data_IF_035508549851
#
_entry.id   IF_035508549851
#
_cell.length_a   1.000
_cell.length_b   1.000
_cell.length_c   1.000
_cell.angle_alpha   90.00
_cell.angle_beta   90.00
_cell.angle_gamma   90.00
#
_symmetry.space_group_name_H-M   'P 1'
#
loop_
_entity.id
_entity.type
_entity.pdbx_description
1 polymer ?
#
# COMPACT_ATOMS: atom_id res chain seq x y z
N UNK A 1 -76.38 -40.49 35.06
CA UNK A 1 -77.10 -41.20 36.19
C UNK A 1 -77.69 -42.10 36.18
N UNK A 2 -77.48 -43.08 35.57
CA UNK A 2 -78.71 -44.56 35.84
C UNK A 2 -77.72 -45.50 36.62
N UNK A 3 -78.06 -45.93 37.79
CA UNK A 3 -76.91 -46.88 38.03
C UNK A 3 -77.12 -48.24 37.77
N UNK A 4 -76.06 -48.52 37.35
CA UNK A 4 -76.06 -50.23 36.50
C UNK A 4 -75.90 -50.94 37.92
N UNK A 5 -76.94 -52.07 38.33
CA UNK A 5 -76.67 -52.95 39.33
C UNK A 5 -75.93 -53.67 38.82
N UNK A 6 -74.39 -53.86 39.93
CA UNK A 6 -73.54 -54.90 39.54
C UNK A 6 -74.31 -56.13 39.78
N UNK A 7 -74.80 -56.70 38.82
CA UNK A 7 -74.99 -57.96 38.63
C UNK A 7 -73.19 -58.71 38.99
N UNK A 8 -73.29 -58.83 40.79
CA UNK A 8 -71.90 -59.91 40.40
C UNK A 8 -72.26 -61.02 39.96
N UNK A 9 -71.21 -60.88 38.83
CA UNK A 9 -71.09 -61.87 38.03
C UNK A 9 -69.85 -62.79 38.93
N UNK A 10 -69.77 -63.96 38.99
CA UNK A 10 -68.67 -65.23 39.49
C UNK A 10 -67.67 -65.10 38.65
N UNK A 11 -67.39 -64.66 37.47
CA UNK A 11 -66.55 -64.58 36.68
C UNK A 11 -65.82 -63.12 37.05
N UNK A 12 -64.13 -63.29 36.92
CA UNK A 12 -63.21 -61.56 37.74
C UNK A 12 -62.90 -61.41 36.32
N UNK A 13 -63.77 -60.59 35.69
CA UNK A 13 -63.33 -59.69 34.29
C UNK A 13 -62.37 -58.93 34.47
N UNK A 14 -61.82 -58.76 35.57
CA UNK A 14 -60.99 -57.55 35.87
C UNK A 14 -59.62 -57.91 35.33
N UNK A 15 -59.49 -59.74 35.56
CA UNK A 15 -58.33 -60.56 35.73
C UNK A 15 -58.19 -60.48 34.37
N UNK A 16 -59.26 -61.28 33.29
CA UNK A 16 -59.27 -61.26 32.09
C UNK A 16 -59.00 -60.09 31.34
N UNK A 17 -59.42 -58.92 31.63
CA UNK A 17 -59.09 -57.41 30.95
C UNK A 17 -57.75 -56.97 31.13
N UNK A 18 -57.32 -57.42 31.77
CA UNK A 18 -56.21 -56.80 32.07
C UNK A 18 -55.23 -56.65 30.89
N UNK A 19 -53.91 -55.72 30.76
CA UNK A 19 -53.45 -55.94 29.40
C UNK A 19 -52.12 -56.70 29.64
N UNK A 20 -52.05 -56.81 30.99
CA UNK A 20 -50.75 -58.02 31.55
C UNK A 20 -51.31 -59.60 31.70
N UNK A 21 -52.54 -59.88 31.21
CA UNK A 21 -53.46 -61.44 31.24
C UNK A 21 -52.51 -62.24 30.38
N UNK A 22 -52.35 -63.33 31.00
CA UNK A 22 -51.63 -64.42 30.11
C UNK A 22 -52.51 -65.68 30.24
N UNK A 23 -52.85 -66.83 29.41
CA UNK A 23 -53.39 -67.50 29.32
C UNK A 23 -52.67 -68.26 30.14
N UNK A 24 -51.32 -68.72 30.20
CA UNK A 24 -50.76 -70.03 30.77
C UNK A 24 -50.17 -69.88 32.04
N UNK A 25 -50.23 -68.64 32.44
CA UNK A 25 -50.17 -68.62 33.70
C UNK A 25 -51.75 -68.54 34.35
N UNK A 26 -52.67 -68.19 33.99
CA UNK A 26 -53.79 -67.90 34.32
C UNK A 26 -54.59 -69.98 34.38
N UNK A 27 -53.67 -70.42 34.05
CA UNK A 27 -54.22 -71.97 33.45
C UNK A 27 -52.96 -72.29 34.82
N UNK A 28 -51.97 -72.28 35.18
CA UNK A 28 -50.96 -73.10 35.88
C UNK A 28 -52.01 -72.40 37.24
N UNK A 29 -52.03 -71.17 37.34
CA UNK A 29 -52.57 -70.99 38.99
C UNK A 29 -54.02 -71.68 38.85
N UNK A 30 -55.21 -72.03 38.03
CA UNK A 30 -56.04 -73.07 38.13
C UNK A 30 -55.77 -74.54 38.21
N UNK A 31 -54.90 -75.06 37.97
CA UNK A 31 -54.47 -76.57 37.88
C UNK A 31 -53.63 -76.56 39.43
N UNK A 32 -52.96 -75.32 40.17
CA UNK A 32 -52.21 -75.64 41.21
C UNK A 32 -53.28 -75.21 42.81
N UNK A 33 -54.09 -74.49 41.97
CA UNK A 33 -55.67 -74.15 43.58
C UNK A 33 -56.57 -75.41 42.86
N UNK A 34 -56.57 -76.44 42.16
CA UNK A 34 -57.36 -77.62 42.20
C UNK A 34 -57.25 -78.57 42.95
N UNK A 35 -55.55 -78.58 42.46
CA UNK A 35 -54.85 -80.00 42.71
C UNK A 35 -54.38 -79.80 44.20
N UNK A 36 -54.13 -80.95 45.00
CA UNK A 36 -52.93 -80.99 46.06
C UNK A 36 -51.96 -81.84 45.42
N UNK A 37 -50.58 -81.25 46.03
CA UNK A 37 -49.19 -81.62 45.73
C UNK A 37 -49.32 -83.39 45.63
N UNK A 38 -50.35 -84.28 46.52
CA UNK A 38 -50.22 -85.57 46.40
C UNK A 38 -51.04 -86.54 45.45
N UNK A 39 -51.85 -85.35 44.99
CA UNK A 39 -53.06 -86.28 43.73
C UNK A 39 -52.07 -86.96 42.64
N UNK A 40 -51.70 -88.43 42.08
CA UNK A 40 -51.43 -89.00 41.22
C UNK A 40 -52.65 -89.97 40.72
N UNK A 41 -53.53 -90.12 39.55
CA UNK A 41 -53.34 -88.82 38.51
C UNK A 41 -53.48 -87.31 38.68
N UNK A 42 -53.29 -86.67 38.05
CA UNK A 42 -53.46 -85.22 38.56
C UNK A 42 -55.10 -85.15 37.39
N UNK A 43 -56.21 -84.38 38.33
CA UNK A 43 -56.78 -84.13 38.05
C UNK A 43 -57.66 -82.96 36.98
N UNK A 44 -57.45 -83.15 35.49
CA UNK A 44 -57.64 -81.73 34.69
C UNK A 44 -58.77 -82.06 34.29
N UNK A 45 -59.61 -82.64 34.81
CA UNK A 45 -61.26 -82.49 34.63
C UNK A 45 -61.82 -81.50 35.32
N UNK A 46 -61.60 -81.24 36.60
CA UNK A 46 -62.30 -80.36 37.06
C UNK A 46 -61.41 -78.53 36.81
N UNK A 47 -60.71 -78.21 36.31
CA UNK A 47 -59.92 -77.46 36.28
C UNK A 47 -60.56 -77.09 34.70
N UNK A 48 -60.51 -78.01 33.83
CA UNK A 48 -61.25 -77.66 32.64
C UNK A 48 -62.93 -77.70 32.40
N UNK A 49 -63.40 -78.32 33.47
CA UNK A 49 -64.92 -77.84 33.21
C UNK A 49 -65.41 -76.98 33.62
N UNK A 50 -64.61 -76.37 34.75
CA UNK A 50 -64.54 -74.59 35.10
C UNK A 50 -64.25 -73.82 34.16
N UNK A 51 -63.18 -73.85 33.08
CA UNK A 51 -62.78 -72.96 32.42
C UNK A 51 -64.12 -72.65 31.02
N UNK A 52 -64.60 -73.69 30.96
CA UNK A 52 -65.74 -74.59 29.74
C UNK A 52 -67.01 -73.99 30.51
N UNK A 53 -67.23 -73.64 31.47
CA UNK A 53 -68.14 -73.08 32.44
C UNK A 53 -68.29 -71.45 32.23
N UNK A 54 -66.93 -70.84 32.63
CA UNK A 54 -66.61 -69.47 32.50
C UNK A 54 -66.02 -68.96 30.93
N UNK A 55 -66.22 -70.01 30.10
CA UNK A 55 -66.16 -69.41 28.73
C UNK A 55 -67.64 -69.65 27.95
N UNK A 56 -68.36 -70.50 28.40
CA UNK A 56 -69.63 -70.42 27.86
C UNK A 56 -70.25 -69.29 28.29
N UNK A 57 -70.38 -69.15 29.90
CA UNK A 57 -71.01 -67.93 30.23
C UNK A 57 -70.57 -66.33 29.81
N UNK A 58 -69.50 -66.80 29.92
CA UNK A 58 -69.07 -64.83 29.06
C UNK A 58 -69.42 -65.44 27.35
N UNK A 59 -69.36 -66.19 27.06
CA UNK A 59 -69.85 -66.13 25.64
C UNK A 59 -71.58 -65.98 25.31
N UNK A 60 -72.13 -66.81 26.14
CA UNK A 60 -73.87 -66.29 26.62
C UNK A 60 -73.95 -65.29 26.95
N UNK A 61 -73.74 -64.23 27.85
CA UNK A 61 -73.60 -62.92 28.43
C UNK A 61 -72.95 -61.80 27.07
N UNK A 62 -71.36 -62.01 26.03
CA UNK A 62 -71.53 -61.62 24.98
C UNK A 62 -72.42 -61.37 23.66
N UNK A 63 -72.70 -62.71 23.58
CA UNK A 63 -74.13 -62.83 22.70
C UNK A 63 -75.41 -62.69 23.03
N UNK A 64 -75.74 -62.12 24.72
CA UNK A 64 -76.82 -61.55 24.92
C UNK A 64 -76.25 -59.97 24.99
N UNK A 65 -75.17 -59.72 25.27
CA UNK A 65 -75.27 -58.08 25.13
C UNK A 65 -75.42 -57.38 24.02
N UNK A 66 -74.34 -58.16 22.86
CA UNK A 66 -74.05 -58.09 20.87
C UNK A 66 -75.49 -58.05 20.58
N UNK A 67 -76.62 -58.96 21.00
CA UNK A 67 -78.01 -58.96 20.95
C UNK A 67 -79.05 -57.90 20.95
N UNK A 68 -78.92 -57.71 23.00
CA UNK A 68 -79.63 -56.09 22.48
C UNK A 68 -78.97 -55.29 22.24
N UNK A 69 -77.78 -55.25 22.45
CA UNK A 69 -77.08 -53.44 21.98
C UNK A 69 -76.76 -53.57 20.82
N UNK A 70 -77.04 -54.90 19.43
CA UNK A 70 -76.55 -54.87 18.29
C UNK A 70 -76.31 -53.85 17.66
N UNK A 71 -77.91 -52.86 17.32
CA UNK A 71 -77.81 -51.10 16.81
C UNK A 71 -76.95 -50.50 17.53
N UNK A 72 -76.85 -50.34 18.60
CA UNK A 72 -76.14 -49.05 19.17
C UNK A 72 -74.44 -49.64 18.71
N UNK A 73 -73.99 -50.73 18.79
CA UNK A 73 -72.51 -50.94 18.02
C UNK A 73 -72.70 -51.13 16.91
N UNK A 74 -73.42 -51.84 15.85
CA UNK A 74 -73.15 -51.07 14.39
C UNK A 74 -73.63 -49.40 13.96
N UNK A 75 -74.32 -48.64 15.07
CA UNK A 75 -74.02 -47.36 14.70
C UNK A 75 -73.09 -46.99 15.27
N UNK A 76 -72.26 -47.26 16.44
CA UNK A 76 -70.76 -47.01 17.05
C UNK A 76 -69.72 -46.97 15.76
N UNK A 77 -69.73 -48.48 15.55
CA UNK A 77 -68.83 -48.55 14.40
C UNK A 77 -68.98 -48.34 13.24
N UNK A 78 -70.02 -47.89 12.58
CA UNK A 78 -70.41 -47.19 11.11
C UNK A 78 -70.11 -46.18 11.62
N UNK A 79 -70.29 -45.35 12.69
CA UNK A 79 -69.89 -43.52 13.26
C UNK A 79 -68.56 -43.71 12.95
N UNK A 80 -67.76 -44.47 13.84
CA UNK A 80 -66.40 -44.82 13.82
C UNK A 80 -65.61 -44.83 12.64
N UNK A 81 -66.06 -45.30 11.46
CA UNK A 81 -65.70 -45.92 10.21
C UNK A 81 -65.78 -44.54 9.66
N UNK A 82 -66.50 -43.69 9.58
CA UNK A 82 -67.07 -42.68 8.93
C UNK A 82 -66.69 -41.47 8.97
N UNK A 83 -66.04 -41.71 10.42
CA UNK A 83 -65.33 -40.62 11.40
C UNK A 83 -64.03 -40.65 11.02
N UNK A 84 -63.42 -41.90 11.16
CA UNK A 84 -61.82 -42.46 10.40
C UNK A 84 -61.94 -41.99 9.30
N UNK A 85 -62.78 -42.44 8.29
CA UNK A 85 -62.45 -42.14 6.32
C UNK A 85 -62.56 -40.41 6.50
N UNK A 86 -63.55 -39.91 6.70
CA UNK A 86 -63.68 -38.57 6.89
C UNK A 86 -62.04 -37.67 7.36
N UNK A 87 -61.60 -38.17 7.96
CA UNK A 87 -60.26 -37.96 8.98
C UNK A 87 -59.06 -37.96 7.60
N UNK A 88 -59.17 -39.54 7.08
CA UNK A 88 -57.97 -39.42 6.38
C UNK A 88 -58.17 -38.98 4.99
N UNK A 89 -59.42 -38.91 4.44
CA UNK A 89 -59.78 -37.82 3.20
C UNK A 89 -59.68 -36.18 3.46
N UNK A 90 -59.24 -36.05 4.50
CA UNK A 90 -58.96 -34.32 4.96
C UNK A 90 -57.51 -34.28 4.98
N UNK A 91 -56.48 -35.18 5.91
CA UNK A 91 -55.52 -35.67 5.57
C UNK A 91 -55.04 -35.55 4.12
N UNK A 92 -55.40 -36.51 3.69
CA UNK A 92 -54.88 -36.66 2.12
C UNK A 92 -55.14 -35.34 1.08
N UNK A 93 -56.13 -34.72 1.25
CA UNK A 93 -56.32 -33.46 0.45
C UNK A 93 -55.45 -32.43 1.12
N UNK A 94 -54.60 -32.30 2.63
CA UNK A 94 -53.72 -31.28 3.39
C UNK A 94 -52.42 -32.10 1.99
N UNK A 95 -52.38 -32.66 2.44
CA UNK A 95 -50.98 -33.80 1.77
C UNK A 95 -50.76 -33.58 0.49
N UNK A 96 -51.90 -33.35 -0.01
CA UNK A 96 -52.00 -33.45 -1.86
C UNK A 96 -51.75 -31.81 -1.88
N UNK A 97 -52.18 -31.12 -0.75
CA UNK A 97 -52.20 -29.70 -1.29
C UNK A 97 -50.47 -29.22 -0.95
N UNK A 98 -49.94 -29.86 0.19
CA UNK A 98 -49.10 -29.52 0.73
C UNK A 98 -47.86 -30.00 -0.36
N UNK A 99 -48.20 -31.48 -1.22
CA UNK A 99 -47.07 -31.65 -2.40
C UNK A 99 -47.02 -30.78 -3.59
N UNK A 100 -48.37 -30.70 -3.54
CA UNK A 100 -48.45 -29.35 -4.70
C UNK A 100 -47.62 -27.93 -4.55
N UNK A 101 -48.15 -27.77 -3.27
CA UNK A 101 -46.92 -26.45 -2.75
C UNK A 101 -45.54 -26.35 -2.77
N UNK A 102 -45.12 -27.34 -2.34
CA UNK A 102 -43.61 -27.88 -2.79
C UNK A 102 -43.03 -28.18 -3.77
N UNK A 103 -44.04 -29.22 -4.89
CA UNK A 103 -43.55 -28.51 -6.34
C UNK A 103 -43.72 -27.49 -6.87
N UNK A 104 -44.69 -26.53 -6.18
CA UNK A 104 -44.71 -25.44 -7.04
C UNK A 104 -43.66 -24.03 -6.67
N UNK A 105 -43.31 -24.68 -5.03
CA UNK A 105 -41.99 -23.78 -4.93
C UNK A 105 -40.79 -24.47 -5.06
N UNK A 106 -40.64 -25.64 -5.63
CA UNK A 106 -38.98 -25.88 -6.26
C UNK A 106 -39.27 -25.23 -7.74
N UNK A 107 -40.44 -25.46 -8.44
CA UNK A 107 -40.49 -25.25 -9.94
C UNK A 107 -40.16 -23.11 -9.92
N UNK A 108 -40.93 -23.11 -8.94
CA UNK A 108 -40.71 -21.31 -8.64
C UNK A 108 -39.73 -20.49 -8.27
N UNK A 109 -39.31 -20.98 -7.35
CA UNK A 109 -38.14 -20.40 -6.24
C UNK A 109 -36.69 -21.43 -6.36
N UNK A 110 -36.93 -22.83 -6.59
CA UNK A 110 -35.67 -23.45 -6.50
C UNK A 110 -34.69 -23.19 -8.03
N UNK A 111 -35.11 -23.38 -8.79
CA UNK A 111 -34.72 -23.34 -10.45
C UNK A 111 -34.95 -22.18 -10.68
N UNK A 112 -35.32 -21.30 -9.81
CA UNK A 112 -35.02 -19.86 -10.20
C UNK A 112 -33.97 -18.96 -9.24
N UNK A 113 -33.39 -19.64 -8.13
CA UNK A 113 -32.65 -19.60 -7.45
C UNK A 113 -31.16 -20.14 -7.92
N UNK A 114 -31.01 -21.42 -8.14
CA UNK A 114 -29.95 -22.01 -8.77
C UNK A 114 -30.04 -21.12 -10.49
N UNK A 115 -30.22 -20.43 -10.83
CA UNK A 115 -30.16 -19.80 -12.37
C UNK A 115 -29.38 -17.98 -11.75
N UNK A 116 -30.29 -17.73 -10.56
CA UNK A 116 -29.40 -16.74 -10.51
C UNK A 116 -28.12 -16.51 -9.32
N UNK A 117 -27.77 -18.12 -8.92
CA UNK A 117 -26.46 -17.85 -8.39
C UNK A 117 -25.50 -18.70 -9.45
N UNK A 118 -26.20 -19.02 -10.75
CA UNK A 118 -24.98 -18.57 -12.27
C UNK A 118 -25.23 -17.65 -12.57
N UNK A 119 -25.98 -16.77 -12.52
CA UNK A 119 -26.35 -15.17 -13.10
C UNK A 119 -25.01 -14.49 -12.58
N UNK A 120 -24.94 -14.21 -10.81
CA UNK A 120 -24.24 -14.08 -9.40
C UNK A 120 -23.08 -14.31 -10.10
N UNK A 121 -22.40 -15.64 -10.34
CA UNK A 121 -21.27 -16.25 -10.90
C UNK A 121 -20.46 -15.74 -11.44
N UNK A 122 -21.46 -15.33 -13.10
CA UNK A 122 -20.96 -14.65 -14.71
C UNK A 122 -20.67 -13.19 -14.10
N UNK A 123 -21.93 -12.56 -13.41
CA UNK A 123 -21.72 -11.25 -13.05
C UNK A 123 -20.41 -10.39 -12.19
N UNK A 124 -20.22 -11.54 -11.00
CA UNK A 124 -19.14 -11.16 -10.59
C UNK A 124 -17.66 -11.67 -11.51
N UNK A 125 -17.67 -12.70 -12.41
CA UNK A 125 -16.73 -12.98 -13.15
C UNK A 125 -15.94 -11.41 -13.86
N UNK A 126 -17.80 -11.04 -14.72
CA UNK A 126 -17.26 -9.83 -15.86
C UNK A 126 -17.21 -8.72 -15.23
N UNK A 127 -17.40 -8.62 -13.50
CA UNK A 127 -17.03 -7.16 -13.36
C UNK A 127 -15.70 -7.56 -12.45
N UNK A 128 -14.99 -8.44 -12.05
CA UNK A 128 -13.37 -8.78 -12.50
C UNK A 128 -12.88 -8.29 -13.35
N UNK A 129 -13.15 -8.51 -14.55
CA UNK A 129 -12.26 -8.71 -15.88
C UNK A 129 -12.81 -7.09 -16.38
N UNK A 130 -13.54 -6.75 -15.61
CA UNK A 130 -13.92 -5.15 -16.10
C UNK A 130 -13.23 -3.77 -15.97
N UNK A 131 -13.16 -4.47 -14.16
CA UNK A 131 -12.14 -3.86 -13.05
C UNK A 131 -10.72 -4.01 -13.44
N UNK A 132 -10.11 -5.20 -13.58
CA UNK A 132 -8.72 -5.72 -14.10
C UNK A 132 -8.71 -4.82 -15.39
N UNK A 133 -9.16 -4.74 -16.66
CA UNK A 133 -9.33 -4.46 -17.74
C UNK A 133 -9.11 -2.38 -17.78
N UNK A 134 -10.05 -1.97 -16.92
CA UNK A 134 -10.13 -0.46 -16.90
C UNK A 134 -8.66 -0.08 -15.73
N UNK A 135 -8.22 -0.81 -15.00
CA UNK A 135 -7.05 -0.46 -14.09
C UNK A 135 -5.63 -0.96 -14.95
N UNK A 136 -5.97 -1.81 -16.19
CA UNK A 136 -4.57 -2.10 -16.87
C UNK A 136 -4.44 -1.04 -17.91
N UNK A 137 -5.58 -0.73 -18.96
CA UNK A 137 -6.05 0.23 -19.64
C UNK A 137 -5.75 1.96 -19.22
N UNK A 138 -5.82 2.13 -17.61
CA UNK A 138 -5.20 3.06 -16.92
C UNK A 138 -3.81 3.10 -17.01
N UNK A 139 -2.86 1.86 -16.84
CA UNK A 139 -1.70 1.92 -16.71
C UNK A 139 -0.93 1.98 -18.19
N UNK A 140 -1.85 1.32 -18.54
CA UNK A 140 -1.13 0.81 -20.14
C UNK A 140 -1.11 2.96 -20.80
N UNK A 141 -2.30 3.69 -20.48
CA UNK A 141 -2.79 5.06 -21.22
C UNK A 141 -1.38 5.92 -20.22
N UNK A 142 -1.01 5.63 -19.21
CA UNK A 142 -0.42 6.60 -18.26
C UNK A 142 1.28 6.61 -18.59
N UNK A 143 1.28 4.96 -19.09
CA UNK A 143 2.94 4.26 -19.94
C UNK A 143 3.10 5.19 -21.45
N UNK A 144 2.00 4.89 -22.03
CA UNK A 144 1.89 5.82 -23.16
C UNK A 144 2.08 7.38 -23.18
N UNK A 145 1.49 8.11 -21.94
CA UNK A 145 1.69 9.45 -21.67
C UNK A 145 3.36 9.78 -21.34
N UNK A 146 3.93 8.88 -20.21
CA UNK A 146 5.23 8.52 -20.10
C UNK A 146 6.05 8.74 -20.64
N UNK A 147 5.62 7.83 -22.23
CA UNK A 147 6.75 7.25 -23.26
C UNK A 147 6.52 8.93 -24.56
N UNK A 148 5.54 9.98 -24.58
CA UNK A 148 5.45 10.93 -25.30
C UNK A 148 6.26 12.02 -24.27
N UNK A 149 5.79 12.16 -22.90
CA UNK A 149 6.54 13.28 -22.38
C UNK A 149 8.26 12.43 -21.95
N UNK A 150 8.52 11.41 -21.99
CA UNK A 150 10.65 11.15 -22.04
C UNK A 150 10.41 11.30 -23.84
N UNK A 151 10.32 11.14 -24.66
CA UNK A 151 10.66 11.76 -25.86
C UNK A 151 10.74 13.44 -26.14
N UNK A 152 9.73 14.25 -25.07
CA UNK A 152 9.99 15.55 -24.94
C UNK A 152 10.95 15.82 -24.24
N UNK A 153 11.33 15.25 -23.10
CA UNK A 153 12.34 15.50 -22.09
C UNK A 153 13.95 14.72 -22.81
N UNK A 154 13.64 13.98 -23.79
CA UNK A 154 14.94 13.43 -24.67
C UNK A 154 15.30 14.19 -25.19
N UNK A 155 14.35 15.20 -26.40
CA UNK A 155 14.70 16.12 -27.23
C UNK A 155 14.57 15.49 -28.52
N UNK A 156 13.92 14.12 -28.69
CA UNK A 156 13.71 13.33 -29.60
C UNK A 156 12.49 13.77 -30.37
N UNK A 157 11.32 14.28 -29.58
CA UNK A 157 9.91 14.08 -30.00
C UNK A 157 9.48 15.19 -31.22
N UNK A 158 11.01 15.83 -31.84
CA UNK A 158 10.62 16.29 -33.43
C UNK A 158 11.64 15.58 -34.37
N UNK A 159 11.31 15.30 -36.02
CA UNK A 159 11.93 15.35 -37.03
C UNK A 159 12.91 16.34 -37.17
N UNK A 160 12.07 17.69 -36.94
CA UNK A 160 13.53 18.92 -37.35
C UNK A 160 13.91 19.40 -36.30
N UNK A 161 15.14 19.21 -36.14
CA UNK A 161 16.28 19.59 -35.02
C UNK A 161 16.68 21.23 -35.41
N UNK A 162 15.45 21.91 -34.98
CA UNK A 162 15.68 23.63 -35.22
C UNK A 162 16.74 23.78 -34.36
N UNK A 163 18.41 24.11 -34.54
CA UNK A 163 19.20 24.57 -33.67
C UNK A 163 18.76 25.40 -32.52
N UNK A 164 18.31 25.55 -31.17
CA UNK A 164 17.34 26.06 -30.40
C UNK A 164 16.16 25.67 -29.98
N UNK A 165 15.96 24.82 -29.94
CA UNK A 165 14.67 24.08 -29.52
C UNK A 165 14.67 23.72 -28.19
N UNK A 166 14.17 24.68 -27.22
CA UNK A 166 14.18 24.87 -25.95
C UNK A 166 14.00 23.28 -25.31
N UNK A 167 15.00 22.51 -24.45
CA UNK A 167 14.50 21.53 -23.58
C UNK A 167 13.12 22.01 -22.71
N UNK A 168 12.22 21.36 -22.52
CA UNK A 168 10.87 21.52 -21.72
C UNK A 168 11.50 21.23 -20.29
N UNK A 169 11.75 22.13 -19.69
CA UNK A 169 12.28 21.62 -18.56
C UNK A 169 11.04 21.68 -17.76
N UNK A 170 10.09 21.74 -18.47
CA UNK A 170 8.26 21.71 -17.55
C UNK A 170 8.08 19.87 -17.60
N UNK A 171 8.33 19.42 -19.22
CA UNK A 171 7.87 18.10 -19.05
C UNK A 171 8.60 17.43 -18.13
N UNK A 172 10.05 17.72 -17.75
CA UNK A 172 10.62 16.74 -16.51
C UNK A 172 9.65 16.50 -15.02
N UNK A 173 8.33 18.38 -15.06
CA UNK A 173 7.75 18.03 -13.84
C UNK A 173 6.69 17.21 -14.56
N UNK A 174 6.09 16.70 -15.37
CA UNK A 174 5.41 16.36 -16.29
C UNK A 174 5.50 14.45 -15.83
N UNK A 175 6.79 14.56 -16.34
CA UNK A 175 7.16 12.67 -16.03
C UNK A 175 7.65 12.43 -15.04
N UNK A 176 8.04 13.47 -13.55
CA UNK A 176 7.78 12.70 -12.59
C UNK A 176 6.48 12.83 -11.89
N UNK A 177 5.66 13.50 -12.17
CA UNK A 177 4.31 13.63 -11.89
C UNK A 177 3.55 12.06 -12.88
N UNK A 178 3.94 11.51 -13.44
CA UNK A 178 3.37 10.28 -14.44
C UNK A 178 3.77 9.19 -13.86
N UNK A 179 5.21 9.43 -13.41
CA UNK A 179 6.01 7.94 -12.96
C UNK A 179 5.12 8.12 -11.79
N UNK A 180 4.93 8.88 -10.37
CA UNK A 180 4.77 9.11 -9.36
C UNK A 180 3.22 8.42 -9.32
N UNK A 181 1.81 9.23 -10.09
CA UNK A 181 1.03 8.19 -10.21
C UNK A 181 1.07 6.65 -10.81
N UNK A 182 2.04 6.20 -11.94
CA UNK A 182 2.07 5.28 -12.04
C UNK A 182 2.73 4.28 -10.55
N UNK A 183 3.72 5.10 -9.85
CA UNK A 183 4.05 4.18 -8.48
C UNK A 183 2.62 3.95 -7.32
N UNK A 184 1.68 4.94 -7.94
CA UNK A 184 0.75 5.09 -6.56
C UNK A 184 -0.28 3.85 -7.30
N UNK A 185 -0.51 3.80 -8.40
CA UNK A 185 -1.17 2.57 -8.90
C UNK A 185 -0.94 1.34 -8.29
N UNK A 186 0.82 1.27 -8.55
CA UNK A 186 1.40 -0.31 -8.08
C UNK A 186 1.26 0.05 -6.29
N UNK A 187 1.69 0.43 -5.75
CA UNK A 187 1.59 0.68 -4.62
C UNK A 187 -0.02 0.34 -3.83
N UNK A 188 -1.11 0.89 -4.45
CA UNK A 188 -2.46 0.45 -4.23
C UNK A 188 -2.65 -1.46 -4.47
N UNK A 189 -2.09 -2.10 -3.71
CA UNK A 189 -2.19 -3.52 -3.82
C UNK A 189 -3.66 -3.75 -2.78
N UNK A 190 -4.13 -3.29 -2.17
CA UNK A 190 -4.76 -3.60 -0.89
C UNK A 190 -6.23 -4.50 -1.82
N UNK A 191 -7.25 -5.12 -0.83
CA UNK A 191 -7.89 -6.28 -1.53
C UNK A 191 -9.31 -4.45 -1.81
N UNK A 192 -9.93 -4.78 -3.01
CA UNK A 192 -10.62 -3.65 -3.67
C UNK A 192 -10.22 -2.14 -4.28
N UNK A 193 -8.58 -1.90 -4.15
CA UNK A 193 -7.67 -0.83 -4.34
C UNK A 193 -7.48 -1.40 -5.95
N UNK A 194 -7.39 -0.15 -6.81
CA UNK A 194 -7.18 -0.68 -8.01
C UNK A 194 -6.20 -1.20 -8.63
N UNK A 195 -4.91 -1.60 -8.13
CA UNK A 195 -4.00 -1.89 -7.87
C UNK A 195 -3.75 -3.56 -7.53
N UNK A 196 -5.07 -4.12 -6.98
CA UNK A 196 -5.24 -5.55 -6.97
C UNK A 196 -5.17 -6.62 -7.75
N UNK A 197 -4.26 -6.96 -8.77
CA UNK A 197 -4.52 -8.37 -9.24
C UNK A 197 -3.41 -7.77 -10.52
N UNK A 198 -3.08 -6.43 -10.65
CA UNK A 198 -1.94 -5.58 -11.65
C UNK A 198 -0.97 -6.57 -12.01
N UNK A 199 -0.32 -6.73 -11.07
CA UNK A 199 1.13 -7.35 -10.73
C UNK A 199 1.22 -9.08 -11.49
N UNK A 200 -0.66 -9.42 -11.90
CA UNK A 200 -0.57 -10.78 -12.33
C UNK A 200 -0.53 -10.73 -13.65
N UNK A 201 -0.37 -9.66 -14.18
CA UNK A 201 -0.92 -9.35 -15.92
C UNK A 201 0.91 -9.35 -16.45
N UNK A 202 1.23 -9.85 -17.60
CA UNK A 202 2.57 -9.91 -17.63
C UNK A 202 2.96 -8.39 -18.72
N UNK A 203 1.44 -7.68 -18.99
CA UNK A 203 1.71 -6.61 -20.01
C UNK A 203 2.15 -5.42 -19.16
N UNK A 204 1.62 -5.61 -17.39
CA UNK A 204 2.22 -4.74 -16.67
C UNK A 204 3.46 -4.78 -16.45
N UNK A 205 3.77 -6.37 -15.63
CA UNK A 205 5.13 -6.34 -15.90
C UNK A 205 5.93 -5.97 -16.96
N UNK A 206 6.03 -6.41 -18.04
CA UNK A 206 6.67 -5.36 -19.19
C UNK A 206 7.09 -4.56 -19.15
N UNK A 207 5.48 -3.83 -18.90
CA UNK A 207 5.31 -1.91 -19.08
C UNK A 207 6.05 -1.61 -18.03
N UNK A 208 6.22 -2.29 -16.86
CA UNK A 208 7.15 -2.04 -15.26
C UNK A 208 8.63 -2.10 -15.88
N UNK A 209 9.10 -3.14 -16.35
CA UNK A 209 10.61 -3.31 -16.69
C UNK A 209 10.89 -2.96 -17.63
N UNK A 210 10.18 -2.35 -18.77
CA UNK A 210 11.03 -1.88 -19.91
C UNK A 210 10.70 -0.54 -20.34
N UNK A 211 9.60 -0.04 -19.65
CA UNK A 211 9.52 1.31 -19.49
C UNK A 211 9.75 2.37 -18.07
N UNK A 212 9.35 1.65 -17.22
CA UNK A 212 8.63 2.56 -15.97
C UNK A 212 10.45 2.56 -15.27
N UNK A 213 10.99 1.38 -15.13
CA UNK A 213 12.85 1.08 -14.63
C UNK A 213 13.65 2.07 -15.45
N UNK A 214 13.61 2.22 -16.98
CA UNK A 214 14.56 2.80 -17.28
C UNK A 214 14.50 4.26 -17.86
N UNK A 215 12.92 4.73 -17.44
CA UNK A 215 12.35 5.95 -17.67
C UNK A 215 12.63 6.82 -16.37
N UNK A 216 12.67 6.22 -15.47
CA UNK A 216 13.09 6.53 -13.98
C UNK A 216 14.60 7.22 -14.44
N UNK A 217 15.45 6.08 -14.50
CA UNK A 217 16.90 5.72 -14.23
C UNK A 217 17.15 7.40 -15.11
N UNK A 218 16.63 7.66 -16.41
CA UNK A 218 16.50 8.66 -17.11
C UNK A 218 16.35 9.78 -16.80
N UNK A 219 15.33 10.09 -16.40
CA UNK A 219 15.00 11.30 -15.50
C UNK A 219 15.97 11.70 -14.38
N UNK A 220 16.17 10.79 -13.82
CA UNK A 220 16.95 10.94 -12.76
C UNK A 220 18.65 11.67 -13.36
N UNK A 221 19.14 10.43 -13.91
CA UNK A 221 20.37 10.89 -14.68
C UNK A 221 20.60 12.46 -15.65
N UNK A 222 19.29 12.77 -16.05
CA UNK A 222 19.15 13.85 -16.52
C UNK A 222 18.71 14.90 -15.23
N UNK A 223 18.32 14.97 -14.63
CA UNK A 223 17.85 15.86 -13.15
C UNK A 223 19.64 16.19 -12.92
N UNK A 224 20.45 15.19 -12.55
CA UNK A 224 21.49 14.88 -11.92
C UNK A 224 22.43 15.77 -12.91
N UNK A 225 22.14 15.83 -14.03
CA UNK A 225 23.20 16.08 -15.05
C UNK A 225 23.17 17.96 -15.04
N UNK A 226 21.97 18.55 -15.28
CA UNK A 226 21.35 19.78 -14.80
C UNK A 226 21.96 20.47 -13.93
N UNK A 227 21.74 19.69 -12.67
CA UNK A 227 22.27 20.61 -11.56
C UNK A 227 23.88 20.40 -11.30
N UNK A 228 24.38 19.33 -11.96
CA UNK A 228 25.60 19.05 -12.19
C UNK A 228 26.41 20.59 -12.71
N UNK A 229 26.06 20.65 -14.09
CA UNK A 229 25.82 21.94 -14.92
C UNK A 229 25.82 23.19 -14.40
N UNK A 230 24.65 23.04 -13.52
CA UNK A 230 24.80 24.57 -13.38
C UNK A 230 26.22 25.92 -12.88
N UNK A 231 25.46 26.63 -13.45
CA UNK A 231 26.61 27.83 -13.26
C UNK A 231 25.69 29.27 -13.99
N UNK A 232 25.96 29.61 -13.19
CA UNK A 232 25.59 31.04 -13.41
C UNK A 232 26.77 32.26 -13.96
N UNK A 233 27.55 31.86 -13.79
CA UNK A 233 28.86 32.59 -14.46
C UNK A 233 29.78 31.76 -15.50
N UNK A 234 29.22 32.50 -16.58
CA UNK A 234 29.94 31.66 -17.62
C UNK A 234 31.30 32.86 -17.95
N UNK A 235 32.37 32.88 -17.18
CA UNK A 235 33.43 33.55 -17.15
C UNK A 235 34.63 33.06 -18.09
N UNK A 236 33.97 31.63 -18.68
CA UNK A 236 35.27 30.97 -19.26
C UNK A 236 34.82 31.39 -21.19
N UNK A 237 34.00 31.92 -21.30
CA UNK A 237 33.87 32.42 -22.80
C UNK A 237 33.83 33.82 -23.11
N UNK A 238 34.63 34.67 -21.87
CA UNK A 238 34.66 35.72 -22.78
C UNK A 238 33.19 36.88 -22.94
N UNK A 239 31.42 36.31 -22.81
CA UNK A 239 30.13 36.28 -23.14
C UNK A 239 29.26 36.76 -21.69
N UNK A 240 28.98 38.11 -21.71
CA UNK A 240 28.09 38.14 -20.26
C UNK A 240 26.94 37.38 -20.47
N UNK A 241 27.01 36.63 -19.59
CA UNK A 241 25.54 35.51 -19.91
C UNK A 241 24.46 36.63 -19.81
N UNK A 242 23.36 36.40 -20.61
CA UNK A 242 22.22 37.24 -20.53
C UNK A 242 21.34 37.36 -19.54
N UNK A 243 20.56 38.31 -19.12
CA UNK A 243 19.26 37.80 -18.24
C UNK A 243 18.53 36.89 -18.28
N UNK A 244 17.93 36.58 -19.55
CA UNK A 244 17.41 35.66 -20.38
C UNK A 244 18.00 34.28 -19.71
N UNK A 245 19.64 34.23 -20.20
CA UNK A 245 19.78 32.83 -20.07
C UNK A 245 20.23 32.54 -18.50
N UNK A 246 20.26 33.47 -17.52
CA UNK A 246 20.48 33.29 -16.36
C UNK A 246 18.97 32.54 -15.68
N UNK A 247 17.96 33.36 -15.93
CA UNK A 247 16.82 33.02 -15.60
C UNK A 247 16.29 31.34 -16.56
N UNK A 248 16.48 31.54 -17.21
CA UNK A 248 16.38 29.80 -18.21
C UNK A 248 17.39 28.41 -17.15
N UNK A 249 18.63 29.08 -16.80
CA UNK A 249 18.98 28.26 -16.10
C UNK A 249 18.95 28.29 -14.90
N UNK A 250 17.94 29.38 -13.92
CA UNK A 250 17.24 28.66 -13.02
C UNK A 250 16.15 28.09 -12.92
N UNK A 251 15.25 28.49 -14.01
CA UNK A 251 13.88 27.44 -14.42
C UNK A 251 13.74 26.13 -14.22
N UNK A 252 15.19 25.77 -15.11
CA UNK A 252 15.64 24.47 -15.49
C UNK A 252 16.33 23.68 -13.93
N UNK A 253 17.03 24.48 -13.55
CA UNK A 253 17.27 23.89 -12.14
C UNK A 253 15.77 24.12 -11.17
N UNK A 254 15.29 24.61 -11.13
CA UNK A 254 14.46 24.75 -9.95
C UNK A 254 13.06 23.33 -10.63
N UNK A 255 13.04 23.44 -11.79
CA UNK A 255 12.21 22.05 -12.53
C UNK A 255 13.25 20.51 -11.91
N UNK A 256 14.47 20.50 -12.39
CA UNK A 256 14.89 19.44 -11.72
C UNK A 256 15.50 19.31 -10.43
N UNK A 257 14.86 19.91 -9.39
CA UNK A 257 15.03 20.25 -8.14
C UNK A 257 13.34 19.54 -7.41
N UNK A 258 12.90 19.76 -8.02
CA UNK A 258 11.00 19.03 -8.06
C UNK A 258 11.01 18.27 -8.37
N UNK A 259 11.61 17.68 -9.83
CA UNK A 259 11.87 15.87 -9.82
C UNK A 259 12.20 15.64 -9.34
N UNK A 260 13.49 15.95 -8.79
CA UNK A 260 14.10 14.68 -7.64
C UNK A 260 13.57 14.93 -6.53
N UNK A 261 13.00 15.75 -6.02
CA UNK A 261 12.09 15.98 -5.07
C UNK A 261 10.89 15.04 -5.06
N UNK A 262 10.30 14.88 -5.94
CA UNK A 262 9.13 13.91 -6.70
C UNK A 262 9.45 12.84 -6.91
N UNK A 263 10.67 11.93 -6.97
CA UNK A 263 11.52 11.09 -7.33
C UNK A 263 11.59 10.64 -6.23
N UNK A 264 11.99 11.37 -5.19
CA UNK A 264 12.67 10.85 -4.05
C UNK A 264 12.11 9.70 -3.12
N UNK A 265 12.34 8.69 -3.12
CA UNK A 265 11.99 7.62 -2.67
C UNK A 265 10.69 7.94 -0.99
N UNK A 266 9.35 7.86 -1.62
CA UNK A 266 8.56 7.80 -0.39
C UNK A 266 8.69 6.64 0.57
N UNK A 267 8.20 6.18 1.41
CA UNK A 267 8.58 5.07 2.50
C UNK A 267 7.59 3.95 2.00
N UNK A 268 6.62 4.20 1.27
CA UNK A 268 5.79 2.89 1.03
C UNK A 268 6.27 2.18 -0.37
N UNK A 269 7.14 2.41 -0.71
CA UNK A 269 8.05 1.76 -1.85
C UNK A 269 9.31 1.08 -1.74
N UNK A 270 9.64 1.35 -0.62
CA UNK A 270 10.86 0.70 0.34
C UNK A 270 11.04 -0.69 0.84
N UNK A 271 10.08 -1.03 0.96
CA UNK A 271 9.31 -2.35 1.45
C UNK A 271 8.31 -2.37 2.00
N UNK A 272 6.87 -3.25 2.48
CA UNK A 272 5.84 -2.95 2.80
C UNK A 272 5.77 -2.78 4.61
N UNK A 273 6.72 -1.80 4.69
CA UNK A 273 6.70 -1.27 6.42
C UNK A 273 6.02 0.18 6.54
N UNK A 274 4.93 0.23 6.76
CA UNK A 274 4.35 1.52 7.28
C UNK A 274 4.72 1.89 8.09
N UNK A 275 6.26 2.70 8.29
CA UNK A 275 7.22 3.62 9.15
C UNK A 275 5.87 4.64 9.74
N UNK A 276 5.63 4.61 10.86
CA UNK A 276 4.66 5.32 10.86
C UNK A 276 4.92 6.83 11.38
N UNK A 277 5.91 6.68 11.75
CA UNK A 277 7.06 8.33 12.23
C UNK A 277 8.43 8.72 11.41
N UNK A 278 8.91 8.35 10.23
CA UNK A 278 10.20 8.51 9.96
C UNK A 278 10.28 9.97 9.33
N UNK A 279 10.90 10.85 9.45
CA UNK A 279 10.70 11.95 9.06
C UNK A 279 11.25 12.00 7.82
N UNK A 280 10.36 12.16 6.56
CA UNK A 280 10.94 11.71 5.33
C UNK A 280 11.93 12.65 4.41
N UNK A 281 12.99 12.15 4.21
CA UNK A 281 14.33 12.91 4.25
C UNK A 281 14.54 12.52 2.47
N UNK A 282 14.82 13.21 1.42
CA UNK A 282 14.34 13.69 -0.15
C UNK A 282 16.32 13.19 -0.19
N UNK A 283 16.26 11.75 -0.30
CA UNK A 283 17.74 10.97 -0.22
C UNK A 283 18.31 11.13 -1.39
N UNK A 284 17.43 11.47 -2.54
CA UNK A 284 17.77 11.62 -3.92
C UNK A 284 18.27 13.23 -4.10
N UNK A 285 17.85 13.95 -3.72
CA UNK A 285 18.26 15.35 -3.56
C UNK A 285 19.08 15.51 -3.38
N UNK A 286 19.44 15.01 -1.70
CA UNK A 286 20.41 15.60 -0.81
C UNK A 286 21.73 14.74 -1.49
N UNK A 287 21.62 13.51 -1.76
CA UNK A 287 23.07 13.24 -2.09
C UNK A 287 23.08 14.04 -4.25
N UNK A 288 22.89 14.29 -4.53
CA UNK A 288 22.90 14.90 -5.47
C UNK A 288 23.32 16.25 -5.31
N UNK A 289 22.87 17.13 -4.55
CA UNK A 289 23.57 18.09 -3.75
C UNK A 289 25.05 18.13 -3.36
N UNK A 290 24.85 17.12 -2.46
CA UNK A 290 26.29 17.07 -1.56
C UNK A 290 27.17 16.54 -2.88
N UNK A 291 27.01 15.76 -3.85
CA UNK A 291 28.09 15.52 -4.75
C UNK A 291 28.34 16.58 -5.80
N UNK A 292 27.79 17.43 -5.74
CA UNK A 292 27.75 18.73 -6.28
C UNK A 292 28.74 19.68 -5.79
N UNK A 293 28.35 19.62 -4.47
CA UNK A 293 29.07 20.19 -3.70
C UNK A 293 30.67 20.25 -3.31
N UNK A 294 30.78 18.60 -3.12
CA UNK A 294 32.18 18.01 -3.40
C UNK A 294 32.86 18.19 -4.38
N UNK A 295 32.46 17.82 -5.63
CA UNK A 295 32.80 18.20 -7.22
C UNK A 295 33.50 19.60 -7.76
N UNK A 296 32.53 20.08 -6.78
CA UNK A 296 33.02 21.98 -7.06
C UNK A 296 34.09 21.83 -6.08
N UNK A 297 34.62 21.70 -4.74
CA UNK A 297 34.96 21.41 -3.91
C UNK A 297 36.77 21.12 -4.62
N UNK A 298 36.32 19.75 -4.62
CA UNK A 298 37.39 18.93 -5.48
C UNK A 298 38.46 19.32 -6.70
N UNK A 299 37.70 19.80 -7.21
CA UNK A 299 37.76 20.73 -8.42
C UNK A 299 38.67 22.26 -8.29
N UNK A 300 38.20 22.89 -7.23
CA UNK A 300 38.69 24.02 -6.76
C UNK A 300 39.77 23.93 -6.14
N UNK A 301 39.92 22.79 -5.39
CA UNK A 301 41.55 22.67 -4.68
C UNK A 301 42.48 22.33 -5.30
N UNK A 302 41.95 21.54 -6.56
CA UNK A 302 43.02 21.24 -7.61
C UNK A 302 43.47 22.33 -8.56
N UNK A 303 42.69 23.18 -8.78
CA UNK A 303 43.15 24.23 -9.53
C UNK A 303 43.72 25.21 -8.42
N UNK A 304 43.74 25.75 -7.38
CA UNK A 304 43.98 26.20 -6.95
C UNK A 304 45.26 25.69 -6.72
N UNK A 305 45.84 24.41 -6.04
CA UNK A 305 46.65 24.37 -5.44
C UNK A 305 48.01 23.99 -6.53
N UNK A 306 47.62 23.96 -8.38
CA UNK A 306 48.24 24.15 -9.37
C UNK A 306 48.56 25.88 -9.50
N UNK A 307 47.67 26.66 -8.97
CA UNK A 307 47.92 28.15 -9.67
C UNK A 307 48.70 28.27 -8.29
N UNK A 308 48.95 27.74 -7.30
CA UNK A 308 49.81 28.56 -6.54
C UNK A 308 51.00 28.14 -6.83
N UNK A 309 51.65 26.89 -7.51
CA UNK A 309 52.85 26.60 -8.29
C UNK A 309 53.13 27.41 -9.27
N UNK A 310 52.05 27.73 -9.89
CA UNK A 310 52.23 29.07 -11.13
C UNK A 310 51.58 30.02 -11.13
N UNK A 311 51.97 31.05 -10.43
CA UNK A 311 51.58 31.97 -10.55
C UNK A 311 51.34 32.88 -11.02
N UNK A 312 51.49 33.18 -12.89
CA UNK A 312 50.86 33.87 -13.48
C UNK A 312 49.29 33.50 -13.64
N UNK A 313 49.05 32.50 -13.13
CA UNK A 313 47.62 31.88 -13.68
C UNK A 313 46.63 31.96 -12.27
N UNK A 314 46.84 32.54 -11.12
CA UNK A 314 46.66 32.79 -10.11
C UNK A 314 45.27 33.08 -9.86
N UNK A 315 45.54 34.62 -10.30
CA UNK A 315 44.03 35.24 -10.60
C UNK A 315 42.93 35.07 -11.45
N UNK A 316 43.48 34.14 -12.65
CA UNK A 316 42.61 33.67 -13.85
C UNK A 316 41.42 32.31 -12.43
N UNK A 317 42.38 31.45 -12.12
CA UNK A 317 42.03 30.68 -11.28
C UNK A 317 41.39 31.29 -9.71
N UNK A 318 41.64 32.06 -9.55
CA UNK A 318 40.94 32.57 -8.41
C UNK A 318 39.70 33.42 -8.79
N UNK A 319 39.76 34.19 -10.25
CA UNK A 319 38.01 34.42 -10.67
C UNK A 319 37.09 33.32 -10.69
N UNK A 320 37.52 32.19 -11.21
CA UNK A 320 36.88 30.85 -11.43
C UNK A 320 36.52 30.38 -10.03
N UNK A 321 37.27 29.99 -9.02
CA UNK A 321 36.84 29.91 -7.62
C UNK A 321 35.71 31.02 -6.75
N UNK A 322 36.03 32.02 -7.18
CA UNK A 322 34.96 32.92 -7.04
C UNK A 322 33.37 32.84 -7.81
N UNK A 323 33.64 32.69 -9.15
CA UNK A 323 32.67 32.30 -9.42
C UNK A 323 31.62 30.91 -9.48
N UNK A 324 32.49 29.88 -9.15
CA UNK A 324 32.12 28.78 -8.67
C UNK A 324 31.12 28.94 -7.01
N UNK A 325 31.99 29.82 -6.25
CA UNK A 325 31.09 30.49 -4.52
C UNK A 325 30.09 31.15 -5.07
N UNK A 326 29.57 31.96 -5.99
CA UNK A 326 28.44 32.81 -6.56
C UNK A 326 27.82 31.78 -7.33
N UNK A 327 27.69 30.50 -7.87
CA UNK A 327 26.85 29.97 -8.25
C UNK A 327 26.46 28.63 -7.06
N UNK A 328 27.60 28.61 -6.00
CA UNK A 328 26.88 27.82 -4.89
C UNK A 328 25.79 28.54 -4.09
N UNK A 329 26.32 30.40 -3.90
CA UNK A 329 25.32 31.39 -3.47
C UNK A 329 23.75 31.10 -3.89
N UNK A 330 23.76 31.06 -5.58
CA UNK A 330 22.93 31.24 -6.23
C UNK A 330 21.80 30.09 -6.12
N UNK A 331 22.41 28.81 -6.05
CA UNK A 331 22.08 27.44 -5.76
C UNK A 331 21.49 27.68 -4.18
N UNK A 332 22.37 28.38 -3.39
CA UNK A 332 21.66 28.27 -1.79
C UNK A 332 20.32 29.38 -1.88
N UNK A 333 20.39 30.78 -2.33
CA UNK A 333 19.19 31.89 -2.44
C UNK A 333 17.88 30.83 -3.29
N UNK A 334 17.94 30.04 -4.29
CA UNK A 334 17.47 29.39 -5.51
C UNK A 334 16.41 28.31 -4.07
N UNK A 335 17.55 27.63 -3.55
CA UNK A 335 16.97 26.27 -2.67
C UNK A 335 15.66 27.01 -1.46
N UNK A 336 16.08 28.00 -1.09
CA UNK A 336 15.29 28.83 -0.13
C UNK A 336 14.06 29.93 -0.86
N UNK A 337 13.76 29.84 -1.79
CA UNK A 337 13.36 30.38 -2.98
C UNK A 337 11.85 29.59 -3.56
N UNK A 338 12.35 28.08 -3.43
CA UNK A 338 11.78 26.90 -4.19
C UNK A 338 10.67 26.78 -2.99
N UNK A 339 9.19 26.87 -2.88
CA UNK A 339 8.52 26.39 -1.84
C UNK A 339 8.19 24.56 -2.72
N UNK A 340 8.34 23.61 -1.99
CA UNK A 340 8.46 22.46 -2.51
C UNK A 340 6.44 22.09 -3.04
N UNK A 341 6.72 21.49 -4.18
CA UNK A 341 5.03 21.31 -4.53
C UNK A 341 4.28 20.39 -3.58
N UNK A 342 3.07 19.96 -3.46
CA UNK A 342 2.47 19.12 -2.53
C UNK A 342 2.51 17.69 -3.38
N UNK A 343 3.70 16.75 -2.65
CA UNK A 343 3.50 15.40 -3.07
C UNK A 343 2.34 14.68 -2.83
N UNK A 344 1.71 14.04 -3.92
CA UNK A 344 0.51 13.45 -3.93
C UNK A 344 0.64 12.29 -3.29
N UNK A 345 1.74 11.40 -3.08
CA UNK A 345 2.06 10.06 -2.26
C UNK A 345 2.59 10.47 -0.77
N UNK A 346 2.61 11.39 -0.61
CA UNK A 346 2.54 11.66 1.26
C UNK A 346 1.48 11.39 1.71
N UNK A 347 1.50 10.72 3.32
CA UNK A 347 0.36 10.38 4.31
C UNK A 347 0.29 11.91 4.39
N UNK A 348 -1.17 12.31 4.70
CA UNK A 348 -1.36 14.06 5.16
C UNK A 348 -0.84 14.31 6.53
N UNK A 349 -0.24 13.32 6.85
CA UNK A 349 0.54 13.77 8.19
C UNK A 349 2.20 13.74 8.01
N UNK A 350 2.49 13.97 6.74
CA UNK A 350 4.24 14.05 7.05
C UNK A 350 3.75 15.70 6.18
N UNK A 351 3.79 16.84 7.37
CA UNK A 351 4.73 18.22 6.61
C UNK A 351 5.56 18.09 5.99
N UNK A 352 5.35 19.05 4.38
CA UNK A 352 6.29 18.87 3.56
C UNK A 352 7.62 20.41 4.28
N UNK A 353 8.64 20.11 4.10
CA UNK A 353 9.46 20.99 4.62
C UNK A 353 9.25 22.27 4.43
N UNK A 354 9.65 23.35 5.34
CA UNK A 354 9.16 25.28 4.66
C UNK A 354 10.07 25.02 3.48
N UNK A 355 11.54 24.47 3.21
CA UNK A 355 11.98 24.86 2.19
C UNK A 355 12.88 23.57 2.28
N UNK A 356 13.38 23.74 0.68
CA UNK A 356 14.21 22.76 0.26
C UNK A 356 15.75 22.59 0.94
N UNK A 357 16.08 24.22 1.68
CA UNK A 357 17.36 24.15 2.07
C UNK A 357 17.17 23.47 3.51
N UNK A 358 16.44 23.35 4.49
CA UNK A 358 16.05 22.68 5.43
C UNK A 358 16.64 21.27 6.08
N UNK A 359 16.26 20.49 5.11
CA UNK A 359 17.10 18.78 5.02
C UNK A 359 18.36 19.38 4.83
N UNK A 360 18.79 19.68 4.17
CA UNK A 360 20.07 19.98 3.05
C UNK A 360 21.16 20.22 4.30
N UNK A 361 20.75 21.42 5.14
CA UNK A 361 21.58 22.40 6.10
C UNK A 361 21.71 21.44 7.09
N UNK A 362 20.35 20.72 7.84
CA UNK A 362 20.46 19.08 9.08
C UNK A 362 20.95 18.29 8.37
N UNK A 363 21.30 17.59 6.85
CA UNK A 363 22.33 16.60 6.47
C UNK A 363 24.06 17.33 6.58
N UNK A 364 23.98 18.26 6.77
CA UNK A 364 25.51 18.78 6.44
C UNK A 364 25.99 19.72 8.19
N UNK A 365 24.88 19.91 8.84
CA UNK A 365 25.04 20.24 10.02
C UNK A 365 25.61 21.68 10.02
N UNK A 366 25.66 22.32 9.00
CA UNK A 366 25.96 23.94 8.56
C UNK A 366 24.78 25.30 8.66
N UNK A 367 25.01 25.97 8.81
CA UNK A 367 24.72 27.00 8.76
C UNK A 367 24.78 28.15 7.66
N UNK A 368 25.22 27.97 6.27
CA UNK A 368 25.42 28.00 4.84
C UNK A 368 25.98 27.58 4.18
N UNK A 369 25.53 26.79 2.88
CA UNK A 369 26.80 26.38 1.91
C UNK A 369 27.71 26.81 1.42
N UNK A 370 27.60 28.65 1.21
CA UNK A 370 28.96 29.00 1.23
C UNK A 370 30.17 29.22 2.12
N UNK A 371 30.02 29.20 3.80
CA UNK A 371 30.20 28.82 4.56
C UNK A 371 31.15 27.50 4.64
N UNK A 372 30.37 26.78 4.62
CA UNK A 372 31.09 24.86 4.18
C UNK A 372 32.24 25.16 3.22
N UNK A 373 31.37 25.41 2.37
CA UNK A 373 32.56 25.81 1.05
C UNK A 373 34.05 26.37 0.93
N UNK A 374 34.35 27.69 1.63
CA UNK A 374 35.82 28.10 2.37
C UNK A 374 36.12 27.43 3.28
N UNK A 375 35.50 27.04 4.49
CA UNK A 375 36.06 26.51 5.42
C UNK A 375 36.56 25.05 5.13
N UNK A 376 35.61 24.65 3.74
CA UNK A 376 36.27 23.19 3.84
C UNK A 376 37.32 22.98 2.82
N UNK A 377 36.98 24.34 1.92
CA UNK A 377 38.82 24.15 1.14
C UNK A 377 39.59 25.00 1.56
N UNK A 378 39.45 25.95 2.82
CA UNK A 378 40.60 26.16 3.46
C UNK A 378 41.60 25.02 3.82
N UNK A 379 40.71 24.69 4.46
CA UNK A 379 40.99 23.10 5.22
C UNK A 379 42.34 22.23 4.35
N UNK A 380 41.34 22.01 3.26
CA UNK A 380 42.39 21.31 2.53
C UNK A 380 43.42 22.14 1.32
N UNK A 381 43.56 23.46 1.48
CA UNK A 381 44.24 24.15 0.90
C UNK A 381 45.45 23.84 1.81
N UNK A 382 45.15 24.37 3.35
CA UNK A 382 46.45 24.74 4.04
C UNK A 382 47.31 22.82 4.08
N UNK A 383 47.02 22.08 4.02
CA UNK A 383 47.68 20.94 3.60
C UNK A 383 48.47 20.28 2.38
N UNK A 384 47.95 21.37 1.52
CA UNK A 384 48.34 21.48 0.08
C UNK A 384 49.66 22.30 0.22
N UNK A 385 49.46 23.53 0.41
CA UNK A 385 50.54 24.52 0.20
C UNK A 385 51.82 24.13 1.53
N UNK A 386 51.33 23.32 2.49
CA UNK A 386 52.69 22.66 3.37
C UNK A 386 53.16 21.58 2.51
N UNK A 387 52.56 20.84 1.48
CA UNK A 387 53.80 19.76 0.82
C UNK A 387 54.20 20.76 -0.28
N UNK A 388 53.60 22.26 -0.94
CA UNK A 388 54.87 22.60 -1.81
C UNK A 388 55.64 23.32 -1.15
N UNK A 389 55.73 23.75 0.04
CA UNK A 389 56.63 24.22 1.29
C UNK A 389 57.72 23.48 1.49
N UNK A 390 57.49 22.09 1.98
CA UNK A 390 58.55 21.19 2.49
C UNK A 390 58.78 20.54 0.48
N UNK A 391 58.47 20.25 -0.33
CA UNK A 391 58.82 20.77 -1.40
C UNK A 391 60.19 21.24 -1.89
N UNK A 392 60.22 21.97 -1.51
CA UNK A 392 60.93 23.23 -1.65
C UNK A 392 61.13 23.70 -2.81
N UNK A 393 62.31 24.56 -3.34
CA UNK A 393 62.33 25.28 -4.92
C UNK A 393 61.62 26.53 -4.76
N UNK A 394 61.69 26.81 -6.33
CA UNK A 394 61.44 28.06 -7.29
C UNK A 394 59.92 28.68 -6.38
N UNK A 395 59.11 27.63 -6.55
CA UNK A 395 57.31 27.86 -6.14
C UNK A 395 57.50 28.84 -4.96
N UNK A 396 58.29 27.93 -3.62
CA UNK A 396 57.93 27.96 -2.29
C UNK A 396 58.72 29.27 -2.28
N UNK A 397 59.91 29.64 -3.09
CA UNK A 397 60.46 30.96 -2.82
C UNK A 397 59.83 32.15 -3.41
N UNK A 398 58.90 31.70 -4.53
CA UNK A 398 58.04 33.34 -4.95
C UNK A 398 56.77 33.25 -4.35
N UNK A 399 56.57 32.04 -3.84
CA UNK A 399 55.14 32.34 -2.76
C UNK A 399 55.57 32.77 -1.70
N UNK A 400 56.61 33.00 -0.59
CA UNK A 400 57.37 33.89 0.69
C UNK A 400 57.06 35.25 0.29
N UNK A 401 57.88 35.45 -1.60
CA UNK A 401 58.14 36.56 -2.07
C UNK A 401 56.99 37.41 -2.19
N UNK A 402 56.03 36.71 -2.71
CA UNK A 402 54.31 37.53 -2.95
C UNK A 402 53.58 37.16 -1.77
N UNK A 403 53.88 37.07 -0.75
CA UNK A 403 53.13 36.98 0.72
C UNK A 403 52.14 37.94 0.89
N UNK A 404 52.21 39.06 0.33
CA UNK A 404 51.19 40.20 0.61
C UNK A 404 50.28 40.29 -0.83
N UNK A 405 50.75 40.30 -1.98
CA UNK A 405 49.76 40.38 -3.23
C UNK A 405 48.97 39.15 -2.90
N UNK A 406 49.59 37.75 -2.51
CA UNK A 406 48.05 36.55 -2.45
C UNK A 406 47.41 36.94 -1.24
N UNK A 407 47.90 37.58 0.07
CA UNK A 407 46.80 37.83 0.54
C UNK A 407 45.84 38.99 0.02
N UNK A 408 46.46 39.73 -0.58
CA UNK A 408 44.99 40.98 -0.79
C UNK A 408 44.10 40.19 -2.15
N UNK A 409 44.79 39.24 -3.04
CA UNK A 409 43.92 38.26 -4.05
C UNK A 409 43.12 37.52 -3.70
N UNK A 410 43.52 36.91 -2.39
CA UNK A 410 42.57 35.81 -1.87
C UNK A 410 41.63 36.64 -0.94
N UNK A 411 41.93 37.95 -0.40
CA UNK A 411 41.11 38.24 0.10
C UNK A 411 39.76 39.28 -0.84
N UNK A 412 40.10 39.39 -2.06
CA UNK A 412 39.51 39.72 -3.28
C UNK A 412 38.58 38.51 -3.51
N UNK A 413 39.57 37.37 -3.41
CA UNK A 413 38.37 36.11 -4.46
C UNK A 413 37.43 35.87 -3.35
N UNK A 414 37.85 35.97 -1.95
CA UNK A 414 36.74 35.52 -1.25
C UNK A 414 35.47 36.60 -1.01
N UNK A 415 35.74 37.84 -1.03
CA UNK A 415 34.86 38.90 -1.31
C UNK A 415 34.24 39.65 -2.17
N UNK A 416 34.47 39.18 -4.13
CA UNK A 416 34.06 38.76 -4.97
C UNK A 416 32.95 37.35 -5.04
N UNK A 417 33.84 36.31 -4.32
CA UNK A 417 33.13 35.39 -3.94
C UNK A 417 31.68 35.07 -3.51
N UNK A 418 31.72 35.93 -2.28
CA UNK A 418 30.42 36.14 -1.19
C UNK A 418 29.60 37.35 -1.57
N UNK A 419 29.87 37.63 -2.81
CA UNK A 419 28.80 39.01 -3.25
C UNK A 419 28.13 38.05 -4.47
N UNK A 420 26.81 37.87 -4.48
CA UNK A 420 25.76 37.26 -5.14
C UNK A 420 25.78 38.00 -6.22
N UNK A 421 25.56 37.10 -7.46
CA UNK A 421 25.55 37.37 -8.93
C UNK A 421 24.59 38.14 -9.18
N UNK A 422 24.51 38.96 -10.01
CA UNK A 422 24.12 39.96 -10.42
C UNK A 422 22.35 39.39 -11.23
N UNK A 423 21.80 39.76 -10.21
CA UNK A 423 20.18 39.49 -11.07
C UNK A 423 19.33 38.27 -9.95
N UNK A 424 20.28 38.16 -8.49
CA UNK A 424 19.69 37.43 -7.71
C UNK A 424 19.86 38.40 -6.34
N UNK A 425 18.50 38.62 -5.97
CA UNK A 425 17.77 40.32 -5.56
C UNK A 425 18.68 39.98 -4.21
N UNK A 426 19.35 41.33 -4.10
CA UNK A 426 20.03 41.73 -3.00
C UNK A 426 19.66 41.29 -1.58
N UNK A 427 19.89 40.00 -0.91
CA UNK A 427 20.39 40.22 0.69
C UNK A 427 21.63 40.66 0.85
N UNK A 428 21.26 41.90 1.02
CA UNK A 428 22.46 42.91 2.23
C UNK A 428 23.02 41.12 2.88
N UNK A 429 24.06 40.66 2.73
CA UNK A 429 24.76 40.02 3.88
C UNK A 429 24.99 40.82 4.90
N UNK A 430 24.73 40.69 6.24
CA UNK A 430 25.36 41.59 7.33
C UNK A 430 26.42 41.77 6.98
N UNK A 431 27.23 42.91 6.80
CA UNK A 431 28.54 43.95 6.91
C UNK A 431 29.26 42.62 8.23
N UNK A 432 30.17 42.08 7.89
CA UNK A 432 30.78 41.10 9.08
C UNK A 432 30.66 39.69 8.67
N UNK A 433 30.04 39.18 8.24
CA UNK A 433 30.05 37.70 8.00
C UNK A 433 30.91 36.96 7.34
N UNK A 434 31.58 37.25 6.48
CA UNK A 434 32.39 36.76 5.45
C UNK A 434 34.29 37.31 5.95
N UNK A 435 33.92 38.13 7.06
CA UNK A 435 35.63 38.22 7.58
C UNK A 435 36.12 37.19 8.48
N UNK A 436 35.10 36.24 8.61
CA UNK A 436 35.56 34.95 9.18
C UNK A 436 36.33 34.49 8.16
N UNK A 437 35.06 33.97 6.97
CA UNK A 437 36.00 33.36 6.14
C UNK A 437 37.78 33.79 5.44
N UNK A 438 37.39 34.98 5.29
CA UNK A 438 38.42 35.61 4.72
C UNK A 438 39.26 35.51 5.67
N UNK A 439 39.54 35.69 6.97
CA UNK A 439 40.48 34.78 7.67
C UNK A 439 41.10 33.70 8.05
N UNK A 440 39.61 32.81 7.59
CA UNK A 440 40.35 31.31 7.63
C UNK A 440 40.82 30.77 6.32
N UNK A 441 40.66 31.63 5.28
CA UNK A 441 41.02 31.42 3.85
C UNK A 441 42.67 31.94 4.11
N UNK A 442 43.05 32.89 4.27
CA UNK A 442 44.23 33.53 4.50
C UNK A 442 44.77 33.08 5.45
N UNK A 443 44.48 32.41 6.54
CA UNK A 443 45.07 32.03 7.76
C UNK A 443 45.65 30.30 7.06
N UNK A 444 44.74 29.85 6.20
CA UNK A 444 45.12 28.63 5.63
C UNK A 444 46.44 28.56 4.65
N UNK A 445 46.80 29.73 3.99
CA UNK A 445 47.35 30.09 3.34
C UNK A 445 48.85 30.60 4.08
N UNK A 446 48.49 31.56 4.48
CA UNK A 446 49.42 32.57 5.18
C UNK A 446 50.47 31.63 6.87
N UNK A 447 49.63 30.84 7.63
CA UNK A 447 49.92 30.43 8.43
C UNK A 447 50.78 28.90 7.75
N UNK A 448 50.95 28.45 7.02
CA UNK A 448 51.27 27.40 6.34
C UNK A 448 52.27 28.55 5.95
N UNK A 449 52.99 29.32 5.33
CA UNK A 449 53.72 30.50 4.75
C UNK A 449 54.48 30.91 5.86
N UNK A 450 53.97 30.66 7.34
CA UNK A 450 54.91 30.70 8.71
C UNK A 450 54.87 32.19 9.14
N UNK A 451 54.98 32.39 10.68
CA UNK A 451 55.04 33.42 11.14
C UNK A 451 55.97 34.35 10.27
#
# INVERSE_FOLDING_TARGET
>A
MAAEKEDTSYIDYEAFLSPTFSPSEFANSLVLTTNNPTDTPLDLSTPLSRVLFDAQEINTHVDTLTTKSALPLLIHTQEQTKSSAKIVQEIDSQVASLNDGYKRLEKEVLVRYEAAEEIKAVASRLWETVRLGRSVGRCLQLGRQLEIQLSEVAGTGNPVKIQGQKEDHRALVRCSNSLLSLRGLFSQTGPGEEGYGLEKVDVVLTLHSSLVSPAERTVLTKCQQIIREFSMSSLSTGTSTTFAQTADTKSRTTSAIMALYLLSSTPDTARGIRRKHANWEPNHLISTLQDYLRTSLQSSLASLSRALATLPTLDRTLLEISSRCQSILALESLLSSTTPPPHPLLPSSAQPPTNFLQPLLSSLETGSLASYFWRTLAGGLSTKVMEIMNKGGVSARTLKNNRNGLRDSIRECVMRGSKAPTGVGERKAPEGHWEREVAVMVGSVLGALGR
#
